data_IF_429374523593
#
_entry.id   IF_429374523593
#
_cell.length_a   1.000
_cell.length_b   1.000
_cell.length_c   1.000
_cell.angle_alpha   90.00
_cell.angle_beta   90.00
_cell.angle_gamma   90.00
#
_symmetry.space_group_name_H-M   'P 1'
#
loop_
_entity.id
_entity.type
_entity.pdbx_description
1 polymer ?
#
# COMPACT_ATOMS: atom_id res chain seq x y z
N UNK A 1 7.34 -26.35 -4.90
CA UNK A 1 6.99 -24.44 -4.87
C UNK A 1 6.35 -23.80 -5.86
N UNK A 2 5.42 -24.58 -6.69
CA UNK A 2 4.52 -23.92 -7.38
C UNK A 2 3.26 -24.67 -7.11
N UNK A 3 2.86 -25.00 -6.43
CA UNK A 3 1.37 -25.18 -5.72
C UNK A 3 1.18 -24.61 -4.48
N UNK A 4 2.16 -24.32 -3.60
CA UNK A 4 1.81 -23.62 -2.71
C UNK A 4 1.60 -21.75 -3.06
N UNK A 5 2.81 -21.35 -4.08
CA UNK A 5 2.42 -19.92 -4.49
C UNK A 5 1.04 -19.67 -5.29
N UNK A 6 0.55 -20.97 -6.30
CA UNK A 6 -0.83 -20.84 -6.73
C UNK A 6 -2.07 -21.05 -5.87
N UNK A 7 -1.10 -21.34 -4.22
CA UNK A 7 -2.84 -21.70 -3.45
C UNK A 7 -2.64 -20.34 -2.44
N UNK A 8 -1.70 -19.58 -2.66
CA UNK A 8 -1.57 -18.20 -1.88
C UNK A 8 -2.17 -16.94 -2.93
N UNK A 9 -1.90 -17.01 -4.17
CA UNK A 9 -2.49 -16.30 -5.05
C UNK A 9 -4.13 -16.52 -4.98
N UNK A 10 -4.95 -17.81 -5.51
CA UNK A 10 -6.40 -17.91 -5.36
C UNK A 10 -6.55 -17.73 -4.14
N UNK A 11 -6.11 -17.84 -3.03
CA UNK A 11 -6.95 -17.22 -1.55
C UNK A 11 -6.18 -15.62 -1.24
N UNK A 12 -5.31 -15.05 -1.53
CA UNK A 12 -5.45 -14.05 -2.04
C UNK A 12 -6.57 -12.89 -3.17
N UNK A 13 -7.23 -13.87 -4.04
CA UNK A 13 -8.18 -13.07 -5.08
C UNK A 13 -9.42 -13.11 -4.38
N UNK A 14 -9.54 -14.84 -3.31
CA UNK A 14 -10.72 -14.88 -2.96
C UNK A 14 -11.45 -13.83 -1.37
N UNK A 15 -9.74 -13.81 -0.61
CA UNK A 15 -9.89 -13.13 0.59
C UNK A 15 -10.28 -11.13 0.27
N UNK A 16 -9.60 -11.30 -0.79
CA UNK A 16 -9.56 -9.66 -1.70
C UNK A 16 -11.08 -9.45 -1.85
N UNK A 17 -11.91 -10.27 -2.36
CA UNK A 17 -13.38 -10.49 -2.70
C UNK A 17 -14.36 -10.11 -2.02
N UNK A 18 -13.94 -11.12 -1.16
CA UNK A 18 -14.95 -11.87 0.23
C UNK A 18 -15.14 -11.75 1.66
N UNK A 19 -13.25 -11.41 1.90
CA UNK A 19 -12.67 -11.25 3.31
C UNK A 19 -13.12 -12.74 3.76
N UNK A 20 -12.09 -12.36 5.12
CA UNK A 20 -11.71 -13.79 5.85
C UNK A 20 -13.14 -14.74 5.61
N UNK A 21 -14.17 -14.04 6.35
CA UNK A 21 -15.01 -15.02 7.02
C UNK A 21 -15.70 -15.41 5.95
N UNK A 22 -16.15 -14.53 4.98
CA UNK A 22 -16.71 -14.75 3.49
C UNK A 22 -15.93 -15.79 2.73
N UNK A 23 -14.69 -16.61 2.97
CA UNK A 23 -13.62 -17.59 2.55
C UNK A 23 -13.70 -18.73 2.95
N UNK A 24 -13.93 -19.80 2.53
CA UNK A 24 -13.26 -20.98 3.01
C UNK A 24 -12.28 -21.77 2.30
N UNK A 25 -11.61 -22.46 2.60
CA UNK A 25 -10.82 -23.64 1.88
C UNK A 25 -11.39 -24.34 0.57
N UNK A 26 -12.38 -24.64 0.74
CA UNK A 26 -12.98 -25.13 -0.51
C UNK A 26 -13.40 -24.55 -1.53
N UNK A 27 -13.85 -23.32 -1.37
CA UNK A 27 -14.04 -22.45 -2.61
C UNK A 27 -12.36 -22.20 -3.19
N UNK A 28 -10.94 -21.80 -2.34
CA UNK A 28 -9.89 -21.61 -3.02
C UNK A 28 -9.33 -23.11 -3.31
N UNK A 29 -9.62 -23.81 -3.18
CA UNK A 29 -9.20 -25.70 -3.76
C UNK A 29 -9.84 -25.43 -5.08
N UNK A 30 -11.26 -25.19 -5.56
CA UNK A 30 -12.01 -25.04 -6.21
C UNK A 30 -11.29 -24.15 -7.11
N UNK A 31 -11.40 -22.87 -6.98
CA UNK A 31 -10.62 -21.29 -8.07
C UNK A 31 -8.87 -22.15 -8.20
N UNK A 32 -8.26 -22.27 -7.63
CA UNK A 32 -6.89 -23.32 -7.93
C UNK A 32 -6.87 -24.23 -8.60
N UNK A 33 -7.91 -24.89 -8.57
CA UNK A 33 -8.08 -26.27 -9.62
C UNK A 33 -6.99 -27.13 -8.61
N UNK A 34 -6.96 -27.52 -7.41
CA UNK A 34 -5.93 -28.29 -6.33
C UNK A 34 -6.74 -28.84 -5.81
N UNK A 35 -7.17 -30.10 -5.10
CA UNK A 35 -7.58 -30.65 -4.32
C UNK A 35 -7.42 -30.50 -3.40
N UNK A 36 -8.54 -30.38 -2.65
CA UNK A 36 -8.92 -29.97 -0.84
C UNK A 36 -7.73 -30.85 -0.20
N UNK A 37 -7.17 -32.24 -0.23
CA UNK A 37 -6.74 -32.72 0.18
C UNK A 37 -4.95 -32.33 -0.03
N UNK A 38 -4.63 -31.75 -0.71
CA UNK A 38 -3.28 -30.97 -1.33
C UNK A 38 -3.33 -29.28 -0.50
N UNK A 39 -4.65 -28.87 -0.71
CA UNK A 39 -4.44 -27.89 0.15
C UNK A 39 -4.35 -27.54 1.67
N UNK A 40 -5.22 -28.77 1.61
CA UNK A 40 -4.84 -28.83 3.54
C UNK A 40 -3.65 -29.71 3.81
N UNK A 41 -2.55 -30.64 3.03
CA UNK A 41 -1.09 -30.76 2.93
C UNK A 41 -0.62 -29.59 3.70
N UNK A 42 -0.69 -28.36 2.39
CA UNK A 42 -0.08 -27.12 2.32
C UNK A 42 -0.06 -26.37 3.34
N UNK A 43 -1.77 -26.59 4.02
CA UNK A 43 -2.24 -25.06 4.76
C UNK A 43 -2.92 -25.73 5.85
N UNK A 44 -2.91 -26.46 6.46
CA UNK A 44 -3.91 -27.43 7.89
C UNK A 44 -5.24 -26.41 8.13
N UNK A 45 -4.95 -24.99 7.73
CA UNK A 45 -5.85 -24.18 8.20
C UNK A 45 -6.30 -23.43 7.48
N UNK A 46 -7.63 -22.41 7.07
CA UNK A 46 -7.79 -20.97 6.61
C UNK A 46 -7.31 -19.83 7.26
N UNK A 47 -6.50 -20.28 8.33
CA UNK A 47 -5.95 -19.32 9.36
C UNK A 47 -4.33 -19.21 8.66
N UNK A 48 -3.89 -20.04 8.80
CA UNK A 48 -2.90 -20.35 8.45
C UNK A 48 -2.33 -19.89 6.64
N UNK A 49 -3.26 -20.16 6.00
CA UNK A 49 -3.21 -19.74 4.53
C UNK A 49 -3.49 -18.13 4.31
N UNK A 50 -4.16 -17.82 5.51
CA UNK A 50 -4.76 -16.60 5.51
C UNK A 50 -2.80 -15.37 6.12
N UNK A 51 -2.56 -16.03 7.00
CA UNK A 51 -0.83 -15.53 7.34
C UNK A 51 -0.42 -15.77 6.52
N UNK A 52 -0.22 -16.63 5.75
CA UNK A 52 0.98 -16.82 4.47
C UNK A 52 0.40 -16.07 3.24
N UNK A 53 -1.08 -15.30 3.16
CA UNK A 53 -1.07 -13.78 2.33
C UNK A 53 -0.61 -13.03 2.98
N UNK A 54 -0.84 -12.72 4.15
CA UNK A 54 -0.50 -11.46 5.26
C UNK A 54 1.14 -11.59 4.83
N UNK A 55 1.81 -12.31 4.91
CA UNK A 55 3.23 -12.33 5.05
C UNK A 55 3.52 -12.32 3.08
N UNK A 56 3.68 -12.47 2.50
CA UNK A 56 3.29 -12.19 0.95
C UNK A 56 3.41 -10.85 0.71
N UNK A 57 2.27 -10.03 0.86
CA UNK A 57 1.36 -9.01 0.75
C UNK A 57 2.92 -8.21 1.44
N UNK A 58 2.91 -8.14 2.96
CA UNK A 58 4.32 -7.41 3.25
C UNK A 58 5.18 -7.70 3.14
N UNK A 59 6.07 -8.90 2.39
CA UNK A 59 6.87 -8.52 1.51
C UNK A 59 7.32 -8.37 0.62
N UNK A 60 5.95 -8.11 -0.41
CA UNK A 60 6.14 -7.18 -1.43
C UNK A 60 5.51 -5.53 -1.28
N UNK A 61 5.30 -5.31 -0.47
CA UNK A 61 5.15 -3.93 0.41
C UNK A 61 6.75 -3.22 0.88
N UNK A 62 6.89 -4.41 1.66
CA UNK A 62 8.61 -3.85 2.33
C UNK A 62 9.64 -3.86 0.96
N UNK A 63 9.47 -4.94 -0.06
CA UNK A 63 10.45 -4.61 -1.36
C UNK A 63 10.26 -3.81 -2.17
N UNK A 64 9.36 -3.37 -2.12
CA UNK A 64 8.49 -1.80 -3.04
C UNK A 64 9.43 -0.60 -2.21
N UNK A 65 9.20 -0.69 -1.07
CA UNK A 65 9.75 0.33 0.13
C UNK A 65 11.00 0.50 -0.09
N UNK A 66 12.13 -0.52 -0.11
CA UNK A 66 13.16 -0.68 -0.59
C UNK A 66 14.00 -0.21 -1.54
N UNK A 67 13.09 -0.44 -2.42
CA UNK A 67 13.53 0.21 -3.79
C UNK A 67 13.13 1.39 -4.25
N UNK A 68 12.15 2.53 -3.69
CA UNK A 68 12.24 3.74 -3.16
C UNK A 68 13.34 4.02 -2.38
N UNK A 69 13.38 3.77 -1.06
CA UNK A 69 14.13 4.13 -0.22
C UNK A 69 15.68 4.16 -0.90
N UNK A 70 15.89 3.05 -1.69
CA UNK A 70 17.20 3.05 -2.70
C UNK A 70 17.67 4.25 -3.49
N UNK A 71 16.87 5.08 -3.67
CA UNK A 71 17.17 6.41 -4.41
C UNK A 71 17.78 7.43 -3.53
N UNK A 72 18.63 8.13 -4.33
CA UNK A 72 19.37 9.16 -3.61
C UNK A 72 18.07 10.45 -3.36
N UNK A 73 17.09 11.08 -3.32
CA UNK A 73 16.44 11.97 -3.26
C UNK A 73 15.85 13.02 -2.06
N UNK A 74 15.81 14.27 -1.80
CA UNK A 74 15.29 14.70 -0.81
C UNK A 74 14.30 14.30 0.14
N UNK A 75 14.32 14.03 1.55
CA UNK A 75 13.33 12.95 2.30
C UNK A 75 12.18 13.71 2.17
N UNK A 76 11.65 14.92 1.42
CA UNK A 76 10.07 14.99 0.86
C UNK A 76 9.79 13.79 -0.11
N UNK A 77 10.68 14.11 -0.95
CA UNK A 77 10.71 13.85 -2.58
C UNK A 77 10.53 12.17 -2.43
N UNK A 78 11.40 11.49 -1.27
CA UNK A 78 10.81 10.06 -1.21
C UNK A 78 10.03 9.93 -0.65
N UNK A 79 8.98 10.30 0.68
CA UNK A 79 8.07 10.53 0.77
C UNK A 79 6.62 10.25 -0.04
N UNK A 80 6.96 11.53 -0.90
CA UNK A 80 5.82 11.48 -1.97
C UNK A 80 5.85 10.55 -2.91
N UNK A 81 6.92 9.99 -3.62
CA UNK A 81 6.93 8.99 -4.07
C UNK A 81 6.93 7.53 -3.34
N UNK A 82 7.19 7.39 -2.54
CA UNK A 82 6.45 5.99 -1.41
C UNK A 82 5.33 6.28 -1.17
N UNK A 83 4.51 7.78 -1.22
CA UNK A 83 3.26 7.14 -1.01
C UNK A 83 2.00 6.70 -2.08
N UNK A 84 2.78 7.31 -3.34
CA UNK A 84 2.80 6.90 -4.38
C UNK A 84 2.80 5.51 -5.25
N UNK A 85 3.62 4.43 -4.46
CA UNK A 85 4.01 3.61 -4.97
C UNK A 85 3.48 2.35 -3.98
N UNK A 86 2.93 3.21 -2.93
CA UNK A 86 1.82 2.41 -1.65
C UNK A 86 0.62 2.34 -2.84
N UNK A 87 0.25 3.01 -3.17
CA UNK A 87 -0.91 3.55 -3.74
C UNK A 87 -1.46 2.92 -5.21
N UNK A 88 0.30 2.22 -5.69
CA UNK A 88 0.05 1.55 -7.04
C UNK A 88 0.26 0.19 -6.61
N UNK A 89 0.80 -0.44 -5.18
CA UNK A 89 0.57 -1.83 -4.84
C UNK A 89 -1.31 -1.91 -4.49
N UNK A 90 -1.80 -1.06 -3.64
CA UNK A 90 -3.29 -1.08 -3.80
C UNK A 90 -4.22 -0.77 -4.95
N UNK A 91 -3.34 -0.66 -5.87
CA UNK A 91 -4.10 -0.80 -7.09
C UNK A 91 -3.82 -1.72 -7.61
N UNK A 92 -2.59 -2.13 -7.79
CA UNK A 92 -2.05 -3.14 -8.79
C UNK A 92 -1.99 -4.59 -8.56
N UNK A 93 -1.92 -4.85 -6.90
CA UNK A 93 -1.55 -6.00 -6.45
C UNK A 93 -2.44 -5.85 -5.36
N UNK A 94 -3.03 -7.56 -6.36
CA UNK A 94 -4.58 -8.55 -4.91
C UNK A 94 -3.45 -9.08 -3.54
N UNK A 95 -2.70 -9.43 -3.64
CA UNK A 95 -1.94 -9.95 -2.26
C UNK A 95 -1.60 -8.72 -1.27
N UNK A 96 -1.40 -7.35 -1.69
CA UNK A 96 -1.40 -6.50 -0.91
C UNK A 96 -2.36 -5.40 -0.75
N UNK A 97 -3.85 -5.69 -1.71
CA UNK A 97 -5.13 -5.64 -0.65
C UNK A 97 -5.81 -6.67 0.11
N UNK A 98 -5.32 -7.71 -0.37
CA UNK A 98 -5.83 -8.86 0.67
C UNK A 98 -5.09 -8.60 1.88
N UNK A 99 -3.56 -8.91 1.88
CA UNK A 99 -2.96 -8.47 3.41
C UNK A 99 -3.64 -7.19 4.39
N UNK A 100 -4.36 -6.20 3.37
CA UNK A 100 -4.76 -4.95 3.81
C UNK A 100 -5.89 -5.42 4.74
N UNK A 101 -6.54 -5.92 4.04
CA UNK A 101 -8.17 -6.62 4.35
C UNK A 101 -7.96 -7.33 5.49
N UNK A 102 -7.14 -8.29 5.42
CA UNK A 102 -7.05 -9.35 6.57
C UNK A 102 -6.48 -9.11 7.77
N UNK A 103 -5.69 -7.84 7.70
CA UNK A 103 -5.35 -6.99 8.81
C UNK A 103 -6.04 -6.66 9.81
N UNK A 104 -7.07 -5.95 9.06
CA UNK A 104 -8.40 -5.26 9.99
C UNK A 104 -9.24 -6.59 10.04
N UNK A 105 -9.82 -7.72 9.55
CA UNK A 105 -10.66 -8.09 10.01
C UNK A 105 -10.18 -9.46 11.09
N UNK A 106 -8.81 -9.52 11.11
CA UNK A 106 -8.60 -10.67 11.72
C UNK A 106 -8.00 -9.70 13.11
N UNK A 107 -8.13 -10.23 14.34
CA UNK A 107 -7.74 -9.82 15.49
C UNK A 107 -6.16 -10.16 15.61
N UNK A 108 -5.86 -9.37 16.12
CA UNK A 108 -4.46 -9.29 16.66
C UNK A 108 -2.97 -9.31 15.28
N UNK A 109 -3.25 -9.13 14.69
CA UNK A 109 -2.47 -8.40 13.24
C UNK A 109 -2.03 -7.07 12.96
N UNK A 110 -0.94 -7.06 12.77
CA UNK A 110 -0.21 -5.70 12.40
C UNK A 110 -0.72 -5.32 11.78
N UNK A 111 -1.02 -3.66 12.00
CA UNK A 111 -2.25 -2.89 10.94
C UNK A 111 -0.80 -2.84 9.85
N UNK A 112 -1.20 -2.68 8.28
CA UNK A 112 -0.40 -2.59 7.26
C UNK A 112 0.19 -1.27 7.12
N UNK A 113 -0.33 -0.37 7.75
CA UNK A 113 0.06 0.78 8.24
C UNK A 113 1.29 1.44 9.00
N UNK A 114 1.32 -0.04 9.92
CA UNK A 114 2.52 -0.26 10.59
C UNK A 114 4.03 -0.86 10.23
N UNK A 115 3.74 -1.13 8.95
CA UNK A 115 4.87 -1.39 8.27
C UNK A 115 5.73 0.02 7.33
N UNK A 116 4.65 0.85 6.88
CA UNK A 116 5.35 2.13 5.85
C UNK A 116 5.40 3.44 7.10
N UNK A 117 4.20 3.75 8.01
CA UNK A 117 4.71 4.95 9.30
C UNK A 117 5.68 5.31 9.77
N UNK A 118 6.13 4.34 10.12
CA UNK A 118 7.66 4.82 10.83
C UNK A 118 8.38 5.22 9.57
N UNK A 119 8.43 4.91 8.90
CA UNK A 119 9.95 5.45 7.50
C UNK A 119 9.24 7.05 7.08
N UNK A 120 7.93 7.08 7.36
CA UNK A 120 7.29 8.24 6.68
C UNK A 120 8.02 8.99 7.54
N UNK A 121 7.37 8.75 9.18
CA UNK A 121 8.01 9.82 9.93
C UNK A 121 9.37 10.29 10.42
N UNK A 122 10.36 9.29 9.83
CA UNK A 122 11.95 9.25 10.26
C UNK A 122 11.99 10.36 9.08
N UNK A 123 11.11 9.97 7.72
CA UNK A 123 11.26 11.07 6.47
C UNK A 123 10.93 11.85 6.50
N UNK A 124 10.19 12.69 7.24
CA UNK A 124 9.31 14.05 7.98
C UNK A 124 10.13 14.65 8.55
N UNK A 125 10.64 13.83 9.33
CA UNK A 125 11.63 14.71 10.54
C UNK A 125 12.85 15.33 10.01
N UNK A 126 13.52 14.20 9.05
CA UNK A 126 14.42 14.58 7.99
C UNK A 126 14.43 15.97 7.29
N UNK A 127 12.88 15.93 6.73
CA UNK A 127 13.22 17.13 5.63
C UNK A 127 12.43 17.91 6.23
N UNK A 128 12.25 18.46 7.56
CA UNK A 128 12.00 19.32 8.41
C UNK A 128 13.44 19.71 8.77
N UNK A 129 14.43 19.08 9.47
CA UNK A 129 15.61 19.39 9.68
C UNK A 129 16.62 20.00 8.54
N UNK A 130 16.30 19.38 7.12
CA UNK A 130 16.74 20.00 6.16
C UNK A 130 16.03 20.55 5.53
N UNK A 131 15.02 21.69 6.38
CA UNK A 131 14.35 22.96 5.90
C UNK A 131 13.96 22.90 4.50
N UNK A 132 13.24 21.25 4.35
CA UNK A 132 12.66 21.33 2.69
C UNK A 132 10.72 21.67 2.94
N UNK A 133 10.49 21.85 4.37
CA UNK A 133 9.31 21.39 5.04
C UNK A 133 9.31 23.77 5.21
N UNK A 134 7.70 23.70 5.03
CA UNK A 134 7.93 25.46 5.93
C UNK A 134 7.40 25.42 7.40
N UNK A 135 8.39 26.44 7.69
CA UNK A 135 8.14 26.41 9.37
C UNK A 135 6.84 26.24 9.99
N UNK A 136 5.82 26.71 9.39
CA UNK A 136 4.31 26.25 9.66
C UNK A 136 4.22 24.91 9.64
N UNK A 137 4.81 24.08 8.77
CA UNK A 137 4.26 22.54 8.20
C UNK A 137 4.69 21.47 9.26
N UNK A 138 4.15 21.31 10.63
CA UNK A 138 4.67 19.84 11.43
C UNK A 138 4.88 18.88 10.73
N UNK A 139 6.24 18.20 10.98
CA UNK A 139 6.20 16.68 10.57
C UNK A 139 4.98 15.64 10.90
N UNK A 140 4.64 16.05 12.21
CA UNK A 140 3.36 15.01 13.17
C UNK A 140 2.16 15.28 11.79
N UNK A 141 1.96 16.84 11.25
CA UNK A 141 1.02 17.00 10.67
C UNK A 141 0.87 16.54 9.29
N UNK A 142 1.92 16.97 8.53
CA UNK A 142 2.17 16.03 6.95
C UNK A 142 2.17 14.87 7.41
N UNK A 143 2.72 13.67 8.80
CA UNK A 143 2.61 12.20 8.57
C UNK A 143 0.91 11.88 8.82
N UNK A 144 -0.21 13.19 9.34
CA UNK A 144 -1.19 12.90 9.34
C UNK A 144 -1.94 13.13 7.74
N UNK A 145 -1.79 13.61 6.89
CA UNK A 145 -1.87 14.12 5.70
C UNK A 145 -1.68 12.87 4.55
N UNK A 146 -0.41 12.63 5.01
CA UNK A 146 0.07 11.22 4.46
C UNK A 146 -1.11 9.73 4.70
N UNK A 147 -0.90 9.22 5.66
CA UNK A 147 -2.00 8.44 6.38
C UNK A 147 -3.69 8.88 5.44
N UNK A 148 -4.48 9.80 5.88
CA UNK A 148 -5.23 10.10 5.35
C UNK A 148 -5.18 10.35 3.93
N UNK A 149 -4.54 10.61 3.11
CA UNK A 149 -4.33 10.22 1.27
C UNK A 149 -4.22 9.05 1.09
N UNK A 150 -3.71 8.46 1.77
CA UNK A 150 -3.31 6.70 1.34
C UNK A 150 -5.17 5.79 1.86
N UNK A 151 -5.60 6.36 2.86
CA UNK A 151 -6.67 5.75 3.54
C UNK A 151 -8.08 5.89 2.73
N UNK A 152 -7.67 7.16 2.34
CA UNK A 152 -8.88 7.95 0.83
C UNK A 152 -8.52 6.83 -0.39
N UNK A 153 -7.18 6.86 -0.72
CA UNK A 153 -6.94 6.07 -2.00
C UNK A 153 -7.22 4.71 -2.20
N UNK A 154 -7.20 3.75 -0.77
CA UNK A 154 -7.73 2.33 -0.18
C UNK A 154 -8.95 2.78 -0.34
N UNK A 155 -9.84 3.12 -0.01
CA UNK A 155 -11.20 3.83 0.38
C UNK A 155 -11.95 4.01 -1.09
N UNK A 156 -11.36 4.47 -2.21
CA UNK A 156 -11.93 4.72 -3.19
C UNK A 156 -11.55 3.75 -4.44
N UNK A 157 -10.38 2.94 -4.27
CA UNK A 157 -10.17 1.68 -4.87
C UNK A 157 -11.43 0.74 -4.52
N UNK A 158 -11.47 0.37 -2.79
CA UNK A 158 -13.14 -0.81 -2.65
C UNK A 158 -14.47 0.03 -3.49
N UNK A 159 -14.63 1.25 -3.77
CA UNK A 159 -15.51 2.00 -4.05
C UNK A 159 -15.74 1.21 -5.60
N UNK A 160 -14.88 1.18 -6.13
CA UNK A 160 -14.49 1.08 -7.45
C UNK A 160 -14.54 -0.68 -7.89
N UNK A 161 -14.16 -1.16 -7.21
CA UNK A 161 -14.46 -2.83 -7.31
C UNK A 161 -16.49 -3.00 -7.17
N UNK A 162 -17.53 -1.71 -6.96
CA UNK A 162 -18.49 -2.45 -6.80
C UNK A 162 -19.20 -1.27 -7.76
N UNK A 163 -18.46 -0.33 -9.23
CA UNK A 163 -18.78 0.08 -10.38
C UNK A 163 -18.67 -0.22 -11.09
N UNK A 164 -18.77 -0.17 -12.40
CA UNK A 164 -18.78 -0.25 -13.78
C UNK A 164 -17.98 1.14 -14.59
N UNK A 165 -18.18 2.16 -13.74
CA UNK A 165 -17.74 3.62 -14.47
C UNK A 165 -16.18 3.63 -14.68
N UNK A 166 -16.06 4.15 -15.81
CA UNK A 166 -14.33 4.26 -16.36
C UNK A 166 -14.01 5.36 -15.37
N UNK A 167 -13.14 5.17 -14.22
CA UNK A 167 -12.62 6.13 -13.43
C UNK A 167 -10.89 6.35 -14.06
N UNK A 168 -10.22 7.67 -13.52
CA UNK A 168 -8.62 7.31 -13.02
C UNK A 168 -8.32 6.84 -11.97
N UNK A 169 -7.15 6.06 -12.20
CA UNK A 169 -6.34 5.30 -11.47
C UNK A 169 -6.07 6.12 -9.79
N UNK A 170 -6.14 5.50 -9.22
CA UNK A 170 -6.04 6.34 -7.78
C UNK A 170 -4.17 6.89 -7.54
N UNK A 171 -3.36 6.28 -8.31
CA UNK A 171 -2.04 6.92 -8.34
C UNK A 171 -2.51 8.70 -8.99
N UNK A 172 -3.06 8.13 -9.98
CA UNK A 172 -3.28 9.98 -10.75
C UNK A 172 -4.03 10.52 -10.02
N UNK A 173 -4.88 10.37 -8.82
CA UNK A 173 -5.88 11.02 -8.44
C UNK A 173 -4.90 11.33 -7.24
N UNK A 174 -4.01 10.50 -6.64
CA UNK A 174 -3.10 10.97 -5.50
C UNK A 174 -1.69 12.04 -6.06
N UNK A 175 -1.06 11.88 -7.11
CA UNK A 175 -0.50 12.63 -7.78
C UNK A 175 -0.84 14.56 -7.92
N UNK A 176 -2.60 14.37 -8.12
CA UNK A 176 -3.14 15.37 -8.11
C UNK A 176 -3.40 16.30 -6.55
N UNK A 177 -3.73 15.17 -6.19
CA UNK A 177 -3.96 15.71 -4.13
C UNK A 177 -2.17 16.64 -4.01
N UNK A 178 -1.34 15.78 -4.14
CA UNK A 178 -0.39 15.65 -3.76
C UNK A 178 0.47 17.40 -4.41
N UNK A 179 0.28 17.80 -5.97
CA UNK A 179 0.34 19.07 -6.30
C UNK A 179 -0.19 19.62 -5.42
N UNK A 180 -1.77 20.12 -4.89
CA UNK A 180 -2.12 20.52 -3.97
C UNK A 180 -1.65 21.25 -2.61
N UNK A 181 -1.05 19.32 -1.92
CA UNK A 181 -0.46 19.60 -0.87
C UNK A 181 0.79 20.26 -0.98
N UNK A 182 1.30 20.02 -1.75
CA UNK A 182 3.01 20.84 -1.59
C UNK A 182 3.10 22.27 -1.89
N UNK A 183 2.24 22.72 -2.32
CA UNK A 183 2.17 24.69 -1.93
C UNK A 183 2.25 24.51 -0.92
N UNK A 184 1.51 23.75 0.58
CA UNK A 184 0.83 24.51 1.38
C UNK A 184 2.13 23.72 2.33
N UNK A 185 2.75 22.60 2.10
CA UNK A 185 3.80 21.91 3.16
C UNK A 185 5.43 22.08 2.46
N UNK A 186 5.51 22.41 1.42
CA UNK A 186 7.15 22.55 0.94
C UNK A 186 7.49 23.94 1.26
N UNK A 187 8.54 24.28 1.45
CA UNK A 187 9.79 25.52 1.64
C UNK A 187 9.66 25.92 0.00
N UNK A 188 8.91 27.29 -0.03
CA UNK A 188 9.11 27.19 -1.98
C UNK A 188 10.33 28.54 -1.70
N UNK A 189 10.66 28.92 -1.15
CA UNK A 189 12.03 29.85 -1.26
C UNK A 189 13.43 30.04 -1.11
N UNK A 190 13.70 28.58 -1.58
CA UNK A 190 15.37 28.87 -1.63
C UNK A 190 15.52 28.35 -2.79
N UNK A 191 16.86 29.01 -3.71
CA UNK A 191 17.17 28.50 -4.73
C UNK A 191 17.81 26.45 -4.65
N UNK A 192 16.65 25.92 -5.12
CA UNK A 192 17.10 24.67 -4.84
C UNK A 192 15.67 23.78 -4.56
N UNK A 193 14.12 24.54 -4.66
CA UNK A 193 13.21 23.30 -4.88
C UNK A 193 13.07 22.30 -5.40
N UNK A 194 12.82 21.03 -3.96
CA UNK A 194 12.72 19.86 -4.85
C UNK A 194 12.30 19.81 -5.86
N UNK A 195 12.47 19.19 -7.04
CA UNK A 195 11.99 18.89 -7.95
C UNK A 195 11.26 16.74 -7.83
N UNK A 196 9.83 16.82 -7.94
CA UNK A 196 9.23 15.50 -7.93
C UNK A 196 9.09 14.78 -8.54
N UNK A 197 10.11 13.79 -9.09
CA UNK A 197 9.63 12.92 -10.19
C UNK A 197 9.06 12.51 -10.29
N UNK A 198 8.06 11.81 -8.95
CA UNK A 198 6.86 11.07 -8.91
C UNK A 198 5.54 11.24 -9.84
N UNK A 199 6.04 12.74 -9.65
CA UNK A 199 4.57 13.81 -10.01
C UNK A 199 5.00 14.25 -11.47
N UNK A 200 5.63 13.64 -12.20
CA UNK A 200 5.93 14.52 -13.71
C UNK A 200 4.58 13.29 -14.60
N UNK A 201 3.99 14.57 -15.01
CA UNK A 201 3.29 13.99 -16.19
C UNK A 201 3.96 12.70 -17.36
N UNK A 202 3.30 11.79 -17.60
CA UNK A 202 3.73 11.03 -18.43
C UNK A 202 4.50 11.17 -19.73
N UNK A 203 5.19 11.47 -20.71
CA UNK A 203 5.41 12.35 -21.69
C UNK A 203 4.61 11.36 -22.79
#
# INVERSE_FOLDING_TARGET
MRTRTTLIRAAAAEFDRDGYDGTSLAQISKVAQISIGAVTFHFPSKAELADAVLAEGNAVTLAAMEKVLSASLPALCTVVDLSLELARLMEQETVVRSAIRLSRERHGCTSWSDLWLPTVRRLLDQAHEDGQLRDDALPADVTTLVEHLLGGAETYLRCRMCTEVAYEGAVGQLKRLWHLALVGVSATDRAGAPTFPGLRAPD
#
